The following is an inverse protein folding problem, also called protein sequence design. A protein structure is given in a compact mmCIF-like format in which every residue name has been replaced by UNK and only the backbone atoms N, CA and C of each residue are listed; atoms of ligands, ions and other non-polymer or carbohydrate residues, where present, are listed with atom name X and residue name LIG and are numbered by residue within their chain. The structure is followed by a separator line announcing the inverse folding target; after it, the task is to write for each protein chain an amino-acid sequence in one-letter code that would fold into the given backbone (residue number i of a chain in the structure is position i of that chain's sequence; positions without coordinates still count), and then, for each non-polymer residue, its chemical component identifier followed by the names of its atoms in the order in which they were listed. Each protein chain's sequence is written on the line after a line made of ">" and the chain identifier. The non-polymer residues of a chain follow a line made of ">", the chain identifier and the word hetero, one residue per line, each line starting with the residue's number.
data_IF_916996488314
#
_entry.id   IF_916996488314
#
_cell.length_a   1.000
_cell.length_b   1.000
_cell.length_c   1.000
_cell.angle_alpha   90.00
_cell.angle_beta   90.00
_cell.angle_gamma   90.00
#
_symmetry.space_group_name_H-M   'P 1'
#
loop_
_entity.id
_entity.type
_entity.pdbx_description
1 polymer ?
#
# COMPACT_ATOMS: atom_id res chain seq x y z
N UNK A 1 0.69 74.79 -4.44
CA UNK A 1 -0.13 74.52 -2.80
C UNK A 1 0.62 73.67 -2.08
N UNK A 2 1.32 74.05 -1.16
CA UNK A 2 2.31 72.98 0.24
C UNK A 2 0.87 73.30 1.07
N UNK A 3 0.62 72.24 1.66
CA UNK A 3 0.66 72.29 3.28
C UNK A 3 1.17 70.98 3.84
N UNK A 4 1.77 71.63 5.16
CA UNK A 4 2.91 70.87 5.84
C UNK A 4 2.89 69.50 6.40
N UNK A 5 3.30 68.70 6.85
CA UNK A 5 4.21 67.33 7.82
C UNK A 5 2.93 67.88 9.33
N UNK A 6 2.72 66.39 9.86
CA UNK A 6 2.45 66.37 11.08
C UNK A 6 2.86 65.07 11.45
N UNK A 7 4.20 65.01 12.65
CA UNK A 7 4.98 64.30 13.68
C UNK A 7 4.12 63.66 14.62
N UNK A 8 3.90 62.28 14.95
CA UNK A 8 4.04 61.85 16.03
C UNK A 8 4.87 60.81 16.57
N UNK A 9 5.90 60.63 16.69
CA UNK A 9 6.87 59.97 17.40
C UNK A 9 6.94 60.13 18.66
N UNK A 10 6.60 58.39 19.26
CA UNK A 10 7.40 58.03 20.74
C UNK A 10 6.16 56.65 21.21
N UNK A 11 7.01 55.13 21.08
CA UNK A 11 8.39 55.31 22.13
C UNK A 11 7.43 54.50 23.10
N UNK A 12 8.59 53.05 22.86
CA UNK A 12 8.43 52.17 24.20
C UNK A 12 6.99 50.88 24.53
N UNK A 13 7.21 50.05 25.09
CA UNK A 13 8.51 48.93 25.49
C UNK A 13 7.97 47.57 25.64
N UNK A 14 9.19 46.52 25.74
CA UNK A 14 9.46 45.43 25.64
C UNK A 14 8.63 43.86 26.53
N UNK A 15 8.12 43.24 26.09
CA UNK A 15 8.68 41.65 27.11
C UNK A 15 8.78 40.77 26.53
N UNK A 16 9.54 39.63 26.42
CA UNK A 16 10.19 38.39 26.74
C UNK A 16 9.38 37.30 26.82
N UNK A 17 8.72 36.32 26.39
CA UNK A 17 9.15 34.87 27.01
C UNK A 17 9.58 33.95 25.79
N UNK A 18 10.31 33.46 26.07
CA UNK A 18 11.19 32.48 25.77
C UNK A 18 10.50 30.84 26.31
N UNK A 19 10.19 29.80 25.47
CA UNK A 19 10.32 28.42 26.22
C UNK A 19 10.23 27.14 24.99
N UNK A 20 11.91 27.48 24.64
CA UNK A 20 12.22 26.09 23.61
C UNK A 20 13.30 25.58 24.81
N UNK A 21 13.06 24.10 25.50
CA UNK A 21 14.03 23.52 25.65
C UNK A 21 13.12 22.11 25.86
N UNK A 22 13.17 20.54 25.38
CA UNK A 22 13.39 19.61 25.40
C UNK A 22 14.33 19.45 26.15
N UNK A 23 14.46 18.83 27.26
CA UNK A 23 15.76 18.28 28.01
C UNK A 23 15.34 17.18 29.11
N UNK A 24 15.70 15.93 28.97
CA UNK A 24 15.57 14.70 29.46
C UNK A 24 15.95 14.49 30.83
N UNK A 25 15.14 14.77 32.19
CA UNK A 25 15.90 14.03 33.50
C UNK A 25 15.67 12.58 33.47
N UNK A 26 16.97 11.95 33.45
CA UNK A 26 17.72 11.12 34.40
C UNK A 26 17.24 10.10 34.75
N UNK A 27 17.80 8.95 34.19
CA UNK A 27 17.55 7.45 34.43
C UNK A 27 18.09 7.44 35.92
N UNK A 28 16.98 6.55 36.69
CA UNK A 28 17.38 6.06 37.77
C UNK A 28 18.11 4.59 37.57
N UNK A 29 19.30 4.13 37.86
CA UNK A 29 19.46 2.97 38.08
C UNK A 29 19.20 2.65 39.67
N UNK A 30 18.81 1.51 40.26
CA UNK A 30 19.24 0.17 39.93
C UNK A 30 18.35 -1.08 40.33
N UNK A 31 18.82 -2.23 39.93
CA UNK A 31 18.52 -3.55 41.08
C UNK A 31 17.05 -4.28 40.56
N UNK A 32 16.61 -5.77 40.46
CA UNK A 32 17.68 -6.71 40.71
C UNK A 32 17.16 -7.87 39.26
N UNK A 33 17.91 -8.54 38.58
CA UNK A 33 18.39 -10.12 38.50
C UNK A 33 17.23 -10.44 37.58
N UNK A 34 17.08 -10.39 36.35
CA UNK A 34 16.42 -11.62 35.61
C UNK A 34 16.76 -12.57 35.04
N UNK A 35 17.31 -14.01 35.96
CA UNK A 35 18.02 -14.70 35.23
C UNK A 35 17.60 -15.27 33.58
N UNK A 36 18.40 -14.82 32.57
CA UNK A 36 18.06 -15.39 31.62
C UNK A 36 18.29 -16.75 31.11
N UNK A 37 16.91 -17.80 31.27
CA UNK A 37 16.49 -18.68 31.24
C UNK A 37 17.02 -18.73 29.38
N UNK A 38 17.92 -19.61 29.21
CA UNK A 38 18.81 -19.84 27.78
C UNK A 38 17.92 -21.14 27.66
N UNK A 39 16.91 -21.22 26.87
CA UNK A 39 15.79 -22.25 26.37
C UNK A 39 16.99 -22.09 24.58
N UNK A 40 18.28 -22.81 24.91
CA UNK A 40 19.16 -22.76 23.84
C UNK A 40 19.07 -24.15 23.28
N UNK A 41 18.02 -24.79 23.23
CA UNK A 41 18.22 -26.00 23.17
C UNK A 41 17.25 -27.09 21.23
N UNK A 42 16.03 -25.96 21.77
CA UNK A 42 14.99 -26.87 20.82
C UNK A 42 15.60 -25.74 19.40
N UNK A 43 15.98 -25.00 19.50
CA UNK A 43 16.77 -24.72 18.12
C UNK A 43 17.60 -25.39 17.57
N UNK A 44 18.79 -25.84 18.07
CA UNK A 44 19.79 -26.60 18.04
C UNK A 44 19.18 -28.39 17.44
N UNK A 45 18.25 -28.95 18.47
CA UNK A 45 17.59 -30.14 18.19
C UNK A 45 17.00 -30.37 16.67
N UNK A 46 16.22 -28.84 16.23
CA UNK A 46 15.50 -29.26 15.13
C UNK A 46 16.64 -28.87 13.87
N UNK A 47 17.70 -27.88 13.89
CA UNK A 47 18.33 -27.82 13.16
C UNK A 47 19.82 -28.83 12.77
N UNK A 48 19.81 -29.69 14.10
CA UNK A 48 20.98 -30.89 13.62
C UNK A 48 20.27 -32.02 13.40
N UNK A 49 18.68 -32.45 13.53
CA UNK A 49 17.78 -33.45 13.07
C UNK A 49 17.78 -32.87 11.68
N UNK A 50 17.90 -31.79 11.45
CA UNK A 50 17.48 -31.24 9.38
C UNK A 50 18.60 -31.65 8.52
N UNK A 51 20.08 -31.18 9.41
CA UNK A 51 21.45 -31.54 8.64
C UNK A 51 22.00 -33.49 9.31
N UNK A 52 21.04 -34.42 9.76
CA UNK A 52 21.17 -35.30 10.01
C UNK A 52 20.32 -35.93 8.93
N UNK A 53 19.62 -35.43 8.34
CA UNK A 53 18.34 -35.67 6.98
C UNK A 53 18.61 -35.43 6.07
N UNK A 54 19.68 -34.28 5.82
CA UNK A 54 19.85 -34.26 4.58
C UNK A 54 21.76 -34.11 4.35
N UNK A 55 22.47 -35.28 5.34
CA UNK A 55 23.49 -35.32 4.99
C UNK A 55 23.27 -37.32 4.99
N UNK A 56 22.41 -38.01 5.12
CA UNK A 56 22.03 -39.18 5.19
C UNK A 56 21.65 -39.48 3.43
N UNK A 57 22.57 -39.52 3.09
CA UNK A 57 22.27 -40.57 1.45
C UNK A 57 21.06 -41.84 1.44
N UNK A 58 19.82 -41.03 1.41
CA UNK A 58 18.78 -42.15 1.13
C UNK A 58 19.27 -43.86 0.95
N UNK A 59 19.61 -44.19 2.00
CA UNK A 59 20.53 -45.65 1.69
C UNK A 59 18.72 -46.34 1.02
N UNK A 60 19.04 -46.61 -0.18
CA UNK A 60 17.66 -46.97 -1.16
C UNK A 60 16.74 -48.14 -0.21
N UNK A 61 15.66 -47.94 0.15
CA UNK A 61 14.88 -49.13 0.73
C UNK A 61 14.55 -49.67 -0.42
N UNK A 62 14.88 -51.08 -0.37
CA UNK A 62 14.54 -52.32 -1.41
C UNK A 62 13.56 -52.07 -1.93
N UNK A 63 12.88 -51.96 -3.11
CA UNK A 63 11.86 -52.12 -4.01
C UNK A 63 10.33 -52.80 -2.95
N UNK A 64 9.93 -52.21 -1.88
CA UNK A 64 8.29 -52.42 -2.08
C UNK A 64 7.70 -51.89 -2.67
N UNK A 65 7.08 -52.92 -4.08
CA UNK A 65 6.63 -52.96 -4.94
C UNK A 65 4.93 -51.73 -4.08
N UNK A 66 5.34 -50.58 -4.19
CA UNK A 66 4.17 -49.47 -4.16
C UNK A 66 4.38 -49.48 -6.06
N UNK A 67 2.37 -49.84 -5.40
CA UNK A 67 2.33 -50.36 -7.07
C UNK A 67 2.02 -49.14 -7.34
N UNK A 68 2.52 -49.53 -9.01
CA UNK A 68 2.25 -48.54 -10.17
C UNK A 68 1.21 -47.70 -10.45
N UNK A 69 0.36 -47.75 -9.53
CA UNK A 69 -0.73 -47.10 -9.47
C UNK A 69 -0.51 -45.78 -8.63
N UNK A 70 -0.01 -45.91 -7.52
CA UNK A 70 -0.02 -44.58 -6.56
C UNK A 70 0.92 -43.59 -6.99
N UNK A 71 2.09 -44.42 -7.48
CA UNK A 71 3.07 -43.31 -8.22
C UNK A 71 2.34 -42.21 -9.36
N UNK A 72 1.79 -43.18 -10.15
CA UNK A 72 0.69 -42.50 -11.26
C UNK A 72 -0.18 -41.74 -10.73
N UNK A 73 -1.08 -42.01 -9.63
CA UNK A 73 -1.95 -41.52 -9.31
C UNK A 73 -1.34 -39.88 -8.41
N UNK A 74 -0.24 -40.04 -7.91
CA UNK A 74 0.49 -38.84 -7.05
C UNK A 74 1.08 -38.16 -8.41
N UNK A 75 1.93 -38.46 -9.43
CA UNK A 75 2.57 -38.09 -10.33
C UNK A 75 0.68 -36.88 -11.38
N UNK A 76 -0.08 -37.99 -11.39
CA UNK A 76 -1.42 -37.08 -11.96
C UNK A 76 -2.16 -36.28 -10.64
N UNK A 77 -2.11 -36.51 -9.44
CA UNK A 77 -2.07 -35.25 -8.76
C UNK A 77 -1.28 -34.12 -8.64
N UNK A 78 -0.22 -33.80 -9.08
CA UNK A 78 1.05 -33.20 -9.41
C UNK A 78 0.68 -32.29 -10.65
N UNK A 79 0.51 -32.94 -11.50
CA UNK A 79 -0.41 -32.08 -12.79
C UNK A 79 -1.77 -31.39 -12.89
N UNK A 80 -2.30 -32.12 -12.04
CA UNK A 80 -3.80 -31.19 -11.46
C UNK A 80 -3.74 -30.24 -10.81
N UNK A 81 -2.52 -30.15 -9.88
CA UNK A 81 -2.53 -28.82 -8.90
C UNK A 81 -1.98 -28.18 -9.50
N UNK A 82 -1.01 -28.38 -10.35
CA UNK A 82 -0.08 -27.36 -11.25
C UNK A 82 -0.97 -26.37 -12.53
N UNK A 83 -1.76 -27.38 -12.74
CA UNK A 83 -2.82 -26.82 -13.76
C UNK A 83 -3.59 -26.06 -13.11
N UNK A 84 -4.59 -26.66 -11.91
CA UNK A 84 -5.17 -25.17 -11.03
C UNK A 84 -4.65 -23.92 -10.19
N UNK A 85 -3.17 -24.42 -10.31
CA UNK A 85 -2.23 -22.71 -10.03
C UNK A 85 -2.60 -22.12 -11.28
N UNK A 86 -1.87 -22.72 -12.49
CA UNK A 86 -1.97 -21.87 -13.79
C UNK A 86 -3.19 -21.10 -14.07
N UNK A 87 -5.04 -21.25 -13.74
CA UNK A 87 -6.01 -21.45 -13.32
C UNK A 87 -6.34 -19.75 -13.23
N UNK A 88 -5.52 -20.33 -11.52
CA UNK A 88 -5.50 -19.61 -10.66
C UNK A 88 -4.79 -17.99 -11.06
N UNK A 89 -3.58 -18.32 -11.54
CA UNK A 89 -3.08 -17.42 -11.93
C UNK A 89 -3.39 -16.22 -13.33
N UNK A 90 -3.98 -17.12 -13.83
CA UNK A 90 -4.77 -16.37 -15.38
C UNK A 90 -5.78 -15.83 -14.40
N UNK A 91 -6.31 -15.93 -14.07
CA UNK A 91 -8.08 -15.59 -13.24
C UNK A 91 -7.29 -14.36 -12.44
N UNK A 92 -6.03 -14.79 -11.70
CA UNK A 92 -5.83 -13.15 -10.77
C UNK A 92 -5.52 -11.98 -12.02
N UNK A 93 -4.61 -12.67 -12.48
CA UNK A 93 -3.98 -12.01 -13.85
C UNK A 93 -4.88 -10.93 -14.64
N UNK A 94 -6.42 -11.46 -15.37
CA UNK A 94 -7.51 -10.98 -15.30
C UNK A 94 -8.46 -10.00 -14.91
N UNK A 95 -8.59 -10.96 -12.92
CA UNK A 95 -9.17 -10.02 -12.27
C UNK A 95 -8.42 -8.44 -12.16
N UNK A 96 -6.86 -8.41 -12.47
CA UNK A 96 -5.67 -7.29 -11.78
C UNK A 96 -6.16 -6.20 -12.79
N UNK A 97 -6.53 -6.84 -14.29
CA UNK A 97 -6.46 -5.77 -15.33
C UNK A 97 -7.80 -4.86 -15.05
N UNK A 98 -8.55 -6.38 -15.07
CA UNK A 98 -10.18 -5.62 -15.01
C UNK A 98 -10.33 -4.56 -13.86
N UNK A 99 -9.71 -4.56 -12.62
CA UNK A 99 -9.42 -3.22 -11.58
C UNK A 99 -8.59 -2.58 -12.11
N UNK A 100 -7.92 -1.93 -12.73
CA UNK A 100 -6.77 -1.31 -13.61
C UNK A 100 -8.49 -0.31 -14.52
N UNK A 101 -8.66 -1.02 -15.28
CA UNK A 101 -9.60 -0.72 -16.68
C UNK A 101 -10.47 -0.21 -15.47
N UNK A 102 -11.46 -0.51 -14.86
CA UNK A 102 -11.99 0.32 -13.60
C UNK A 102 -11.31 2.00 -13.00
N UNK A 103 -10.37 1.81 -13.06
CA UNK A 103 -9.97 3.06 -12.21
C UNK A 103 -9.64 3.63 -13.93
N UNK A 104 -9.32 3.69 -15.11
CA UNK A 104 -8.97 3.96 -16.16
C UNK A 104 -10.20 4.89 -16.42
N UNK A 105 -11.51 3.90 -16.39
CA UNK A 105 -12.47 4.50 -17.09
C UNK A 105 -12.99 5.67 -15.86
N UNK A 106 -12.90 5.14 -14.25
CA UNK A 106 -13.55 6.15 -13.23
C UNK A 106 -12.54 7.42 -13.64
N UNK A 107 -11.16 7.58 -14.30
CA UNK A 107 -9.94 8.35 -14.18
C UNK A 107 -10.59 9.56 -15.49
N UNK A 108 -10.88 8.78 -16.21
CA UNK A 108 -11.36 9.50 -17.73
C UNK A 108 -12.77 10.51 -17.29
N UNK A 109 -13.98 9.95 -16.52
CA UNK A 109 -15.21 10.72 -16.12
C UNK A 109 -14.56 11.60 -15.49
N UNK A 110 -13.47 11.54 -14.73
CA UNK A 110 -13.45 12.60 -14.05
C UNK A 110 -12.43 13.61 -14.36
N UNK A 111 -11.44 13.35 -15.35
CA UNK A 111 -11.03 13.67 -15.99
C UNK A 111 -12.00 15.15 -17.36
N UNK A 112 -12.84 14.34 -17.78
CA UNK A 112 -13.94 14.83 -18.84
C UNK A 112 -14.80 15.92 -18.27
N UNK A 113 -15.21 15.68 -16.90
CA UNK A 113 -15.75 16.87 -16.22
C UNK A 113 -14.93 17.93 -16.01
N UNK A 114 -13.91 17.67 -15.24
CA UNK A 114 -12.86 18.65 -15.52
C UNK A 114 -12.42 19.29 -16.52
N UNK A 115 -12.58 18.84 -17.70
CA UNK A 115 -12.14 19.57 -18.64
C UNK A 115 -13.40 20.55 -19.06
N UNK A 116 -14.49 20.38 -18.81
CA UNK A 116 -15.66 20.84 -19.32
C UNK A 116 -15.73 22.15 -18.29
N UNK A 117 -15.62 21.98 -17.02
CA UNK A 117 -15.87 22.84 -16.29
C UNK A 117 -14.28 24.32 -15.96
N UNK A 118 -12.99 23.55 -16.19
CA UNK A 118 -12.05 24.36 -16.42
C UNK A 118 -12.03 25.70 -16.96
N UNK A 119 -12.38 25.71 -17.80
CA UNK A 119 -12.96 27.30 -18.56
C UNK A 119 -13.91 28.29 -17.85
N UNK A 120 -15.05 27.58 -16.93
CA UNK A 120 -15.97 28.83 -16.43
C UNK A 120 -15.22 29.17 -14.87
N UNK A 121 -14.71 28.04 -14.29
CA UNK A 121 -14.24 28.34 -13.02
C UNK A 121 -12.70 28.24 -12.49
N UNK A 122 -11.96 27.77 -13.76
CA UNK A 122 -10.86 27.96 -13.57
C UNK A 122 -9.73 26.53 -12.74
N UNK A 123 -8.83 26.03 -12.57
CA UNK A 123 -8.31 24.88 -11.99
C UNK A 123 -9.19 24.12 -10.87
N UNK A 124 -8.67 24.98 -9.98
CA UNK A 124 -9.09 24.88 -8.64
C UNK A 124 -10.55 24.72 -8.45
N UNK A 125 -11.26 25.84 -9.15
CA UNK A 125 -12.71 25.67 -9.13
C UNK A 125 -13.12 24.44 -9.38
N UNK A 126 -12.88 24.22 -10.75
CA UNK A 126 -13.25 22.98 -11.34
C UNK A 126 -12.74 21.71 -10.39
N UNK A 127 -11.81 21.46 -9.92
CA UNK A 127 -11.26 20.11 -8.87
C UNK A 127 -12.48 20.38 -7.89
N UNK A 128 -12.53 20.87 -7.26
CA UNK A 128 -13.52 21.13 -6.14
C UNK A 128 -15.54 21.20 -6.85
N UNK A 129 -15.52 21.13 -7.74
CA UNK A 129 -16.78 21.09 -8.13
C UNK A 129 -16.67 19.73 -8.67
N UNK A 130 -15.87 18.63 -9.31
CA UNK A 130 -15.82 17.76 -9.80
C UNK A 130 -15.62 17.06 -8.23
N UNK A 131 -15.31 17.12 -7.38
CA UNK A 131 -14.75 16.35 -6.01
C UNK A 131 -16.79 16.59 -5.51
N UNK A 132 -17.24 17.72 -5.09
CA UNK A 132 -18.64 17.69 -4.63
C UNK A 132 -19.41 16.71 -5.38
N UNK A 133 -19.52 16.85 -7.25
CA UNK A 133 -20.40 15.94 -7.66
C UNK A 133 -20.22 14.41 -7.59
N UNK A 134 -18.89 13.97 -7.60
CA UNK A 134 -18.23 12.73 -6.91
C UNK A 134 -19.05 12.14 -5.90
N UNK A 135 -19.36 13.21 -4.83
CA UNK A 135 -19.84 13.21 -3.59
C UNK A 135 -21.45 13.22 -3.30
N UNK A 136 -22.18 13.98 -4.36
CA UNK A 136 -23.25 13.86 -4.62
C UNK A 136 -23.51 12.22 -5.06
N UNK A 137 -23.04 11.68 -6.04
CA UNK A 137 -23.62 10.95 -6.73
C UNK A 137 -22.81 9.21 -5.33
N UNK A 138 -21.55 9.15 -4.84
CA UNK A 138 -21.16 8.33 -3.97
C UNK A 138 -21.65 8.47 -2.31
N UNK A 139 -22.64 8.08 -1.70
CA UNK A 139 -22.57 8.35 -0.35
C UNK A 139 -21.57 7.87 0.29
N UNK A 140 -21.77 8.65 1.36
CA UNK A 140 -20.63 8.92 2.51
C UNK A 140 -21.09 6.75 3.21
N UNK A 141 -21.79 6.27 3.21
CA UNK A 141 -22.19 5.32 3.71
C UNK A 141 -21.36 4.03 2.81
N UNK A 142 -20.69 4.36 1.82
CA UNK A 142 -20.18 3.17 1.18
C UNK A 142 -18.77 3.82 1.14
N UNK A 143 -18.04 4.88 1.42
CA UNK A 143 -16.88 5.51 1.13
C UNK A 143 -16.73 6.94 2.16
N UNK A 144 -15.77 6.58 3.40
CA UNK A 144 -15.06 7.96 3.59
C UNK A 144 -14.74 8.60 3.12
N UNK A 145 -14.61 10.12 3.15
CA UNK A 145 -13.72 10.73 2.71
C UNK A 145 -12.03 10.66 2.27
N UNK A 146 -11.83 10.10 3.02
CA UNK A 146 -10.23 9.70 2.98
C UNK A 146 -10.16 8.72 1.81
N UNK A 147 -10.87 7.47 2.16
CA UNK A 147 -11.20 6.46 1.01
C UNK A 147 -11.53 6.91 -0.41
N UNK A 148 -12.34 7.56 -0.90
CA UNK A 148 -12.61 8.54 -1.67
C UNK A 148 -12.12 9.32 -2.60
N UNK A 149 -11.38 10.33 -1.64
CA UNK A 149 -10.43 11.07 -2.41
C UNK A 149 -8.64 10.17 -2.80
N UNK A 150 -8.33 9.11 -2.07
CA UNK A 150 -7.76 8.11 -2.42
C UNK A 150 -7.47 7.26 -4.05
N UNK A 151 -8.88 6.86 -3.75
CA UNK A 151 -10.06 6.30 -4.98
C UNK A 151 -9.41 7.32 -6.67
N UNK A 152 -10.15 8.40 -6.48
CA UNK A 152 -10.11 9.93 -6.89
C UNK A 152 -8.49 9.64 -7.67
N UNK A 153 -7.46 9.74 -6.79
CA UNK A 153 -6.24 10.18 -6.94
C UNK A 153 -5.70 8.84 -7.96
N UNK A 154 -5.95 7.73 -7.34
CA UNK A 154 -5.41 6.50 -7.88
C UNK A 154 -5.95 6.52 -9.38
N UNK A 155 -6.97 6.71 -9.41
CA UNK A 155 -8.49 6.79 -11.11
C UNK A 155 -7.51 7.60 -11.64
N UNK A 156 -7.32 9.27 -11.22
CA UNK A 156 -6.41 10.28 -12.06
C UNK A 156 -4.99 9.73 -12.56
N UNK A 157 -4.48 9.25 -11.74
CA UNK A 157 -3.39 8.66 -12.03
C UNK A 157 -2.87 7.42 -12.83
N UNK A 158 -4.14 6.56 -12.64
CA UNK A 158 -4.33 5.28 -14.16
C UNK A 158 -4.38 5.82 -14.99
N UNK A 159 -5.66 7.02 -15.35
CA UNK A 159 -6.09 7.47 -17.02
C UNK A 159 -4.49 8.58 -17.17
N UNK A 160 -4.21 9.48 -16.32
CA UNK A 160 -3.45 10.25 -17.22
C UNK A 160 -1.66 9.01 -17.50
N UNK A 161 -1.50 7.93 -17.31
CA UNK A 161 -0.71 6.98 -16.99
C UNK A 161 -0.74 6.28 -18.68
N UNK A 162 -1.69 5.87 -18.68
CA UNK A 162 -2.71 4.87 -19.89
C UNK A 162 -3.03 5.95 -20.82
N UNK A 163 -3.38 6.97 -20.65
CA UNK A 163 -3.88 7.98 -22.16
C UNK A 163 -2.62 8.76 -22.78
N UNK A 164 -1.49 7.85 -22.26
CA UNK A 164 -0.60 8.62 -23.09
C UNK A 164 0.27 7.08 -23.61
N UNK A 165 0.33 6.21 -23.24
CA UNK A 165 1.11 4.99 -24.25
C UNK A 165 -0.59 3.86 -24.49
N UNK A 166 -1.40 4.38 -24.51
CA UNK A 166 -2.85 3.50 -25.20
C UNK A 166 -3.13 2.76 -24.58
N UNK A 167 -4.63 2.25 -24.30
CA UNK A 167 -5.34 1.79 -23.45
C UNK A 167 -5.22 0.28 -23.89
N UNK A 168 -4.78 -0.54 -24.75
CA UNK A 168 -4.53 -1.51 -25.27
C UNK A 168 -2.94 -2.09 -24.11
N UNK A 169 -2.00 -1.16 -23.87
CA UNK A 169 -1.09 -1.65 -22.54
C UNK A 169 -1.65 -2.46 -21.60
N UNK A 170 -2.89 -1.90 -21.15
CA UNK A 170 -2.88 -2.42 -20.01
C UNK A 170 -3.41 -4.18 -19.95
N UNK A 171 -2.49 -4.60 -20.02
CA UNK A 171 -2.24 -6.65 -19.93
C UNK A 171 -1.39 -6.67 -18.98
#
# INVERSE_FOLDING_TARGET
>A
MEIDDDDMVAVAQESNTQKKCIQKSSTEKSSSKKRKTSNKDDVSTVLKKLIEELLTPDSGEVLGESNVSDALLNTRKFLYFSDMIDQAEIKNKDATQNVINRYFDFGEVLYLQYKELKPSCGKDGANALVKEEVRKQIPEIKFSDDALRKRMERAGKVYKLFNSIDRTKIV
#
